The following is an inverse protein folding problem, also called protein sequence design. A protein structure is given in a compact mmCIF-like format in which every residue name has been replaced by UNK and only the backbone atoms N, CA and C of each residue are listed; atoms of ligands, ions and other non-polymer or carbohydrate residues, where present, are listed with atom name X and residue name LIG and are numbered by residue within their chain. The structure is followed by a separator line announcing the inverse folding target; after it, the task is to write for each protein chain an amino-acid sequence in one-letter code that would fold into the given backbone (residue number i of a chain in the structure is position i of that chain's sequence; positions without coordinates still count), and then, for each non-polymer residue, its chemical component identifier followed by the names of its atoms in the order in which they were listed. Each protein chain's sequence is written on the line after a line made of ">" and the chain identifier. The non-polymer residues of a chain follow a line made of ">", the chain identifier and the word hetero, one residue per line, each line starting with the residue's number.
data_IF_906169923965
#
_entry.id   IF_906169923965
#
_cell.length_a   1.000
_cell.length_b   1.000
_cell.length_c   1.000
_cell.angle_alpha   90.00
_cell.angle_beta   90.00
_cell.angle_gamma   90.00
#
_symmetry.space_group_name_H-M   'P 1'
#
loop_
_entity.id
_entity.type
_entity.pdbx_description
1 polymer ?
#
# COMPACT_ATOMS: atom_id res chain seq x y z
N UNK A 1 11.97 29.29 6.99
CA UNK A 1 11.59 30.48 7.27
C UNK A 1 10.26 30.50 6.90
N UNK A 2 9.43 31.54 7.83
CA UNK A 2 8.20 31.68 7.46
C UNK A 2 7.16 31.77 5.90
N UNK A 3 8.33 32.16 4.94
CA UNK A 3 7.89 32.59 3.50
C UNK A 3 7.95 31.33 2.74
N UNK A 4 8.03 30.43 3.35
CA UNK A 4 8.74 29.33 2.05
C UNK A 4 7.59 28.97 1.44
N UNK A 5 7.60 28.39 0.45
CA UNK A 5 6.73 28.39 -0.57
C UNK A 5 6.06 26.85 0.29
N UNK A 6 6.39 26.15 0.35
CA UNK A 6 6.15 24.73 0.99
C UNK A 6 4.94 25.26 1.80
N UNK A 7 4.91 26.20 2.79
CA UNK A 7 3.32 26.58 3.66
C UNK A 7 2.65 26.89 2.79
N UNK A 8 2.76 27.17 1.22
CA UNK A 8 1.53 27.38 0.60
C UNK A 8 0.49 26.43 0.73
N UNK A 9 1.10 25.39 0.79
CA UNK A 9 0.68 23.83 0.23
C UNK A 9 -0.36 23.45 1.78
N UNK A 10 -0.08 23.67 2.74
CA UNK A 10 -0.96 23.86 3.97
C UNK A 10 -2.53 24.06 3.62
N UNK A 11 -3.71 23.22 4.22
CA UNK A 11 -5.14 23.26 4.20
C UNK A 11 -5.60 24.84 4.26
N UNK A 12 -4.95 25.22 5.17
CA UNK A 12 -5.33 26.85 5.84
C UNK A 12 -5.27 27.55 4.69
N UNK A 13 -4.33 27.92 4.09
CA UNK A 13 -3.74 28.61 2.82
C UNK A 13 -4.96 28.58 1.71
N UNK A 14 -5.93 27.63 1.54
CA UNK A 14 -7.10 26.94 0.48
C UNK A 14 -7.85 27.85 0.99
N UNK A 15 -8.37 27.79 2.02
CA UNK A 15 -9.57 28.08 2.80
C UNK A 15 -10.28 29.55 2.25
N UNK A 16 -9.18 30.58 2.25
CA UNK A 16 -8.99 31.86 1.88
C UNK A 16 -9.76 32.27 0.38
N UNK A 17 -8.67 31.85 -0.34
CA UNK A 17 -8.95 31.98 -1.98
C UNK A 17 -10.10 31.00 -2.44
N UNK A 18 -10.45 29.70 -1.66
CA UNK A 18 -11.68 28.77 -2.21
C UNK A 18 -13.17 30.17 -2.10
N UNK A 19 -12.88 30.66 -1.07
CA UNK A 19 -14.20 31.72 -1.28
C UNK A 19 -14.12 32.44 -2.65
N UNK A 20 -13.40 32.81 -3.17
CA UNK A 20 -13.64 33.53 -4.70
C UNK A 20 -13.55 32.05 -5.93
N UNK A 21 -13.73 31.05 -5.43
CA UNK A 21 -13.37 29.96 -6.20
C UNK A 21 -15.04 29.50 -6.25
N UNK A 22 -16.00 29.42 -5.18
CA UNK A 22 -17.41 28.52 -4.65
C UNK A 22 -18.05 29.15 -4.56
N UNK A 23 -19.27 29.24 -4.84
CA UNK A 23 -20.34 29.78 -5.02
C UNK A 23 -21.00 30.37 -3.46
N UNK A 24 -20.61 29.68 -2.30
CA UNK A 24 -21.37 29.81 -1.25
C UNK A 24 -20.50 29.47 -0.07
N UNK A 25 -20.83 29.40 0.96
CA UNK A 25 -20.05 29.54 2.59
C UNK A 25 -20.44 28.01 2.68
N UNK A 26 -21.81 27.49 2.30
CA UNK A 26 -22.04 26.12 2.91
C UNK A 26 -21.27 25.19 1.66
N UNK A 27 -20.69 25.53 0.54
CA UNK A 27 -19.82 24.30 0.08
C UNK A 27 -18.49 24.53 0.18
N UNK A 28 -17.91 25.72 0.75
CA UNK A 28 -16.66 25.65 1.21
C UNK A 28 -16.38 25.06 2.51
N UNK A 29 -17.20 25.68 2.98
CA UNK A 29 -17.29 24.51 4.61
C UNK A 29 -17.58 23.13 4.35
N UNK A 30 -18.72 22.29 3.75
CA UNK A 30 -18.38 21.28 2.94
C UNK A 30 -17.37 20.83 2.74
N UNK A 31 -16.76 21.26 1.86
CA UNK A 31 -15.65 20.83 0.91
C UNK A 31 -14.36 20.90 2.24
N UNK A 32 -13.98 21.86 2.95
CA UNK A 32 -12.88 21.92 4.14
C UNK A 32 -13.13 20.73 4.74
N UNK A 33 -14.39 20.80 5.44
CA UNK A 33 -14.87 19.17 6.59
C UNK A 33 -14.58 18.04 5.42
N UNK A 34 -14.67 17.77 4.15
CA UNK A 34 -14.07 16.84 3.74
C UNK A 34 -12.76 16.46 3.64
N UNK A 35 -11.84 17.51 3.17
CA UNK A 35 -10.77 17.43 3.37
C UNK A 35 -10.03 17.09 4.94
N UNK A 36 -10.37 17.86 5.57
CA UNK A 36 -9.97 17.59 7.49
C UNK A 36 -10.63 15.65 7.85
N UNK A 37 -11.71 15.30 7.18
CA UNK A 37 -12.54 13.89 7.39
C UNK A 37 -11.13 13.22 6.81
N UNK A 38 -10.38 13.39 5.55
CA UNK A 38 -9.38 13.09 4.91
C UNK A 38 -8.33 12.99 5.77
N UNK A 39 -7.84 14.07 5.67
CA UNK A 39 -6.70 14.06 6.84
C UNK A 39 -6.78 13.01 7.58
N UNK A 40 -7.93 13.24 8.67
CA UNK A 40 -7.68 11.84 9.96
C UNK A 40 -8.00 10.93 10.06
N UNK A 41 -8.43 10.40 8.71
CA UNK A 41 -8.71 9.45 7.86
C UNK A 41 -7.31 8.37 7.76
N UNK A 42 -6.49 9.61 7.08
CA UNK A 42 -4.86 9.36 6.49
C UNK A 42 -4.30 8.62 8.04
N UNK A 43 -4.20 9.89 9.01
CA UNK A 43 -3.43 9.54 10.07
C UNK A 43 -4.02 8.34 11.01
N UNK A 44 -5.25 7.98 11.08
CA UNK A 44 -5.81 6.88 11.88
C UNK A 44 -4.80 5.86 11.03
N UNK A 45 -5.26 5.87 9.88
CA UNK A 45 -5.00 4.40 9.15
C UNK A 45 -3.11 4.38 9.08
N UNK A 46 -2.47 5.50 9.27
CA UNK A 46 -0.91 5.58 9.74
C UNK A 46 -0.26 4.95 10.79
N UNK A 47 -1.12 5.49 12.10
CA UNK A 47 -0.81 4.95 13.43
C UNK A 47 -1.10 3.47 13.43
N UNK A 48 -2.29 2.71 12.63
CA UNK A 48 -2.98 1.42 12.57
C UNK A 48 -2.12 0.88 12.20
N UNK A 49 -1.19 1.30 10.90
CA UNK A 49 0.00 0.46 10.19
C UNK A 49 0.95 0.29 10.63
N UNK A 50 1.51 0.99 11.76
CA UNK A 50 2.70 0.83 12.78
C UNK A 50 2.31 -0.30 13.61
N UNK A 51 1.20 -0.07 14.26
CA UNK A 51 0.93 -1.54 15.34
C UNK A 51 0.88 -2.78 14.12
N UNK A 52 0.31 -3.18 13.37
CA UNK A 52 0.26 -3.74 12.14
C UNK A 52 1.39 -4.50 11.61
N UNK A 53 2.31 -3.39 11.43
CA UNK A 53 3.47 -3.98 11.28
C UNK A 53 4.90 -4.72 12.11
N UNK A 54 4.65 -4.37 13.41
CA UNK A 54 5.16 -4.94 14.22
C UNK A 54 4.60 -5.94 14.68
N UNK A 55 3.07 -6.45 14.56
CA UNK A 55 2.96 -7.84 13.97
C UNK A 55 3.06 -8.37 13.10
N UNK A 56 3.46 -8.12 11.95
CA UNK A 56 3.82 -8.88 10.89
C UNK A 56 5.30 -9.53 10.84
N UNK A 57 5.22 -10.73 10.21
CA UNK A 57 6.57 -11.30 10.17
C UNK A 57 7.87 -11.43 9.45
N UNK A 58 8.73 -11.49 10.11
CA UNK A 58 9.88 -10.33 9.64
C UNK A 58 11.23 -11.58 8.92
N UNK A 59 11.54 -11.64 7.91
CA UNK A 59 12.79 -12.84 7.44
C UNK A 59 13.34 -12.01 6.32
N UNK A 60 14.81 -12.74 6.24
CA UNK A 60 15.97 -12.29 5.01
C UNK A 60 15.87 -13.10 4.04
N UNK A 61 15.62 -12.53 3.09
CA UNK A 61 15.15 -13.61 1.41
C UNK A 61 16.38 -13.19 0.73
N UNK A 62 15.77 -13.50 -0.60
CA UNK A 62 16.10 -13.18 -1.63
C UNK A 62 16.72 -11.81 -2.33
N UNK A 63 15.31 -10.56 -1.91
CA UNK A 63 14.65 -9.60 -2.23
C UNK A 63 15.29 -8.87 -0.76
N UNK A 64 15.82 -8.92 -0.19
CA UNK A 64 16.53 -8.36 1.44
C UNK A 64 15.50 -8.79 2.55
N UNK A 65 15.48 -7.45 3.57
CA UNK A 65 14.52 -7.48 4.78
C UNK A 65 13.38 -7.50 4.35
N UNK A 66 12.63 -8.73 4.16
CA UNK A 66 11.01 -9.02 4.14
C UNK A 66 10.25 -9.20 5.41
N UNK A 67 9.07 -8.09 5.05
CA UNK A 67 8.29 -8.19 5.92
C UNK A 67 6.83 -8.96 5.32
N UNK A 68 5.89 -10.05 5.68
CA UNK A 68 4.95 -10.62 5.61
C UNK A 68 3.52 -10.53 6.57
N UNK A 69 2.92 -9.86 6.35
CA UNK A 69 1.75 -9.36 7.08
C UNK A 69 0.18 -9.70 6.29
N UNK A 70 -0.36 -10.22 7.39
CA UNK A 70 -2.28 -10.49 6.99
C UNK A 70 -2.61 -9.39 7.84
N UNK A 71 -3.18 -8.17 6.76
CA UNK A 71 -3.88 -6.72 7.00
C UNK A 71 -4.99 -6.38 6.23
N UNK A 72 -5.89 -5.69 6.63
CA UNK A 72 -6.96 -5.05 5.92
C UNK A 72 -6.08 -3.38 5.50
N UNK A 73 -4.84 -2.53 6.01
CA UNK A 73 -5.07 -1.65 5.35
C UNK A 73 -3.77 -1.32 4.68
N UNK A 74 -4.09 -1.18 3.51
CA UNK A 74 -3.35 -1.01 2.71
C UNK A 74 -2.12 -0.10 2.82
N UNK A 75 -1.99 1.21 3.52
CA UNK A 75 -0.90 1.73 3.81
C UNK A 75 0.39 1.33 4.43
N UNK A 76 -0.20 0.07 5.40
CA UNK A 76 1.03 -0.87 5.74
C UNK A 76 2.15 -0.87 5.03
N UNK A 77 1.85 -1.53 3.23
CA UNK A 77 2.55 -1.86 2.84
C UNK A 77 3.78 -0.18 2.59
N UNK A 78 3.25 0.97 2.01
CA UNK A 78 3.81 2.22 1.80
C UNK A 78 4.67 2.22 3.28
N UNK A 79 4.11 2.12 4.57
CA UNK A 79 4.79 2.38 5.83
C UNK A 79 5.70 1.65 6.13
N UNK A 80 6.24 0.79 5.44
CA UNK A 80 6.94 -0.48 5.87
C UNK A 80 7.84 -0.20 4.88
N UNK A 81 7.98 -0.20 3.95
CA UNK A 81 8.70 -0.08 3.18
C UNK A 81 9.70 1.56 3.20
N UNK A 82 8.89 2.83 4.19
CA UNK A 82 9.13 3.87 4.10
C UNK A 82 10.83 3.64 5.64
N UNK A 83 9.84 2.01 6.80
CA UNK A 83 10.52 2.09 7.77
C UNK A 83 11.96 1.06 7.49
N UNK A 84 12.20 0.88 6.29
CA UNK A 84 13.63 0.46 5.79
C UNK A 84 13.38 -1.39 5.55
N UNK A 85 12.04 -2.03 5.60
CA UNK A 85 11.71 -3.00 4.74
C UNK A 85 12.43 -2.95 2.91
N UNK A 86 13.24 -4.01 2.59
CA UNK A 86 13.72 -4.17 1.18
C UNK A 86 12.24 -4.42 0.75
N UNK A 87 11.14 -5.58 1.10
CA UNK A 87 10.10 -6.24 0.78
C UNK A 87 8.91 -6.10 1.38
N UNK A 88 7.96 -6.32 1.07
CA UNK A 88 6.96 -6.16 2.03
C UNK A 88 5.91 -6.84 1.40
N UNK A 89 5.03 -7.89 1.61
CA UNK A 89 3.60 -8.90 1.23
C UNK A 89 3.10 -8.81 2.43
N UNK A 90 1.85 -8.39 1.75
CA UNK A 90 0.65 -8.01 2.15
C UNK A 90 -0.59 -9.21 1.78
N UNK A 91 -1.64 -9.29 2.79
CA UNK A 91 -2.40 -10.41 2.16
C UNK A 91 -3.64 -9.91 3.13
N UNK A 92 -4.66 -9.47 2.69
CA UNK A 92 -5.98 -9.23 2.81
C UNK A 92 -6.80 -10.33 3.50
N UNK A 93 -7.52 -10.18 5.00
CA UNK A 93 -7.80 -11.45 5.40
C UNK A 93 -9.49 -11.23 5.24
N UNK A 94 -9.97 -10.53 4.53
CA UNK A 94 -10.87 -10.58 4.26
C UNK A 94 -11.24 -10.61 2.86
N UNK A 95 -10.45 -10.07 2.07
CA UNK A 95 -10.73 -10.47 0.06
C UNK A 95 -9.79 -11.63 -0.51
N UNK A 96 -8.44 -11.68 0.65
CA UNK A 96 -7.82 -12.62 0.11
C UNK A 96 -6.78 -12.14 -0.74
N UNK A 97 -6.86 -11.12 -1.20
CA UNK A 97 -6.05 -10.22 -2.17
C UNK A 97 -4.53 -10.08 -1.81
N UNK A 98 -3.68 -10.47 -2.79
CA UNK A 98 -2.04 -10.10 -2.00
C UNK A 98 -1.64 -8.92 -3.48
N UNK A 99 -0.84 -8.48 -2.48
CA UNK A 99 -0.20 -7.41 -2.71
C UNK A 99 1.51 -7.43 -2.60
N UNK A 100 2.51 -7.09 -2.97
CA UNK A 100 4.02 -8.01 -2.78
C UNK A 100 4.44 -6.56 -3.59
N UNK A 101 5.18 -5.56 -2.95
CA UNK A 101 5.90 -4.58 -3.13
C UNK A 101 7.14 -4.85 -2.43
N UNK A 102 8.85 -3.91 -3.87
CA UNK A 102 9.97 -3.92 -2.94
C UNK A 102 10.21 -2.21 -3.08
N UNK A 103 11.06 -2.06 -2.77
CA UNK A 103 11.79 -0.76 -3.20
C UNK A 103 11.90 -0.25 -4.39
N UNK A 104 12.25 1.26 -5.02
CA UNK A 104 11.78 1.18 -6.47
C UNK A 104 13.49 0.67 -7.00
N UNK A 105 14.41 -0.55 -7.01
CA UNK A 105 15.38 -0.52 -7.78
C UNK A 105 15.60 -2.12 -8.21
N UNK A 106 16.31 -1.87 -9.29
CA UNK A 106 16.07 -2.55 -10.71
C UNK A 106 17.02 -4.60 -9.72
N UNK A 107 17.61 -4.06 -8.81
CA UNK A 107 18.20 -5.93 -7.87
C UNK A 107 16.98 -6.43 -7.33
N UNK A 108 15.55 -5.34 -7.31
CA UNK A 108 14.48 -6.40 -6.18
C UNK A 108 13.63 -6.91 -7.48
N UNK A 109 14.02 -7.15 -8.54
CA UNK A 109 13.17 -7.67 -9.84
C UNK A 109 11.78 -8.73 -9.24
N UNK A 110 10.66 -8.80 -9.13
CA UNK A 110 10.18 -9.49 -8.81
C UNK A 110 9.53 -10.49 -9.88
N UNK A 111 10.22 -10.56 -11.07
CA UNK A 111 9.53 -11.59 -12.11
C UNK A 111 10.09 -12.90 -11.71
N UNK A 112 10.98 -13.19 -10.83
CA UNK A 112 11.44 -14.84 -10.51
C UNK A 112 10.16 -14.64 -9.60
N UNK A 113 9.34 -14.26 -8.63
CA UNK A 113 8.72 -14.41 -7.54
C UNK A 113 7.08 -15.12 -8.08
N UNK A 114 6.95 -13.76 -9.50
CA UNK A 114 6.13 -14.03 -10.25
C UNK A 114 5.67 -15.36 -10.97
N UNK A 115 6.60 -16.13 -11.63
CA UNK A 115 6.90 -17.02 -12.05
C UNK A 115 6.59 -18.40 -10.97
N UNK A 116 6.91 -18.36 -9.67
CA UNK A 116 7.00 -19.07 -8.48
C UNK A 116 5.54 -18.87 -8.05
N UNK A 117 4.66 -17.87 -7.85
CA UNK A 117 3.27 -17.42 -7.91
C UNK A 117 2.25 -18.08 -8.44
N UNK A 118 2.74 -17.85 -9.91
CA UNK A 118 1.78 -18.75 -10.82
C UNK A 118 1.73 -19.83 -10.69
N UNK A 119 2.90 -20.28 -10.63
CA UNK A 119 3.11 -21.86 -10.51
C UNK A 119 2.42 -22.55 -9.11
N UNK A 120 2.47 -22.04 -7.96
CA UNK A 120 1.89 -22.35 -7.03
C UNK A 120 0.50 -21.98 -6.91
N UNK A 121 -0.31 -21.07 -7.54
CA UNK A 121 -1.59 -20.51 -7.43
C UNK A 121 -1.71 -20.31 -8.99
N UNK A 122 -2.65 -20.84 -9.82
CA UNK A 122 -2.32 -21.00 -11.23
C UNK A 122 -3.78 -20.42 -11.76
N UNK A 123 -5.22 -20.63 -10.76
CA UNK A 123 -6.14 -20.34 -10.87
C UNK A 123 -6.28 -18.73 -10.18
N UNK A 124 -5.06 -18.06 -9.42
CA UNK A 124 -5.39 -16.67 -9.32
C UNK A 124 -4.53 -15.46 -9.95
N UNK A 125 -5.49 -14.40 -10.22
CA UNK A 125 -4.99 -13.22 -11.24
C UNK A 125 -3.88 -12.50 -10.39
N UNK A 126 -2.79 -12.69 -10.94
CA UNK A 126 -1.90 -12.39 -10.60
C UNK A 126 -1.26 -11.24 -11.71
N UNK A 127 -0.54 -10.05 -11.77
CA UNK A 127 -0.11 -9.16 -12.46
C UNK A 127 0.88 -8.61 -11.88
N UNK A 128 2.12 -8.67 -12.76
CA UNK A 128 3.19 -8.01 -12.57
C UNK A 128 3.54 -6.53 -13.20
N UNK A 129 3.57 -5.89 -12.36
CA UNK A 129 3.82 -4.25 -12.70
C UNK A 129 4.73 -3.96 -13.66
N UNK A 130 4.99 -2.99 -14.48
CA UNK A 130 6.13 -3.17 -15.27
C UNK A 130 7.31 -2.41 -14.77
N UNK A 131 7.75 -2.22 -13.72
CA UNK A 131 8.67 -1.64 -12.95
C UNK A 131 9.25 -2.75 -12.62
N UNK A 132 8.62 -3.88 -12.30
CA UNK A 132 8.66 -5.03 -11.85
C UNK A 132 9.03 -4.92 -10.02
N UNK A 133 9.04 -4.00 -9.78
CA UNK A 133 8.95 -3.50 -8.22
C UNK A 133 7.67 -4.15 -7.67
N UNK A 134 6.67 -4.53 -8.48
CA UNK A 134 5.01 -4.32 -7.71
C UNK A 134 4.29 -5.77 -8.46
N UNK A 135 3.99 -6.67 -7.46
CA UNK A 135 3.34 -8.02 -8.04
C UNK A 135 2.22 -7.93 -7.36
N UNK A 136 0.93 -7.81 -7.92
CA UNK A 136 -0.69 -7.43 -7.14
C UNK A 136 -1.09 -9.03 -7.83
N UNK A 137 -2.39 -8.81 -6.44
CA UNK A 137 -3.16 -10.12 -6.86
C UNK A 137 -4.69 -9.75 -6.66
N UNK A 138 -5.53 -10.04 -7.44
CA UNK A 138 -6.76 -8.81 -7.12
C UNK A 138 -6.57 -7.41 -7.44
N UNK A 139 -7.70 -7.18 -8.22
CA UNK A 139 -8.39 -5.51 -7.90
C UNK A 139 -9.62 -5.31 -7.63
N UNK A 140 -9.88 -4.54 -6.94
CA UNK A 140 -11.04 -3.76 -6.64
C UNK A 140 -12.01 -3.34 -7.96
N UNK A 141 -10.90 -2.94 -9.00
CA UNK A 141 -11.71 -2.51 -10.19
C UNK A 141 -12.10 -3.67 -11.46
N UNK A 142 -11.69 -4.60 -11.16
CA UNK A 142 -11.42 -5.75 -11.90
C UNK A 142 -12.85 -6.66 -11.56
N UNK A 143 -14.26 -7.05 -12.16
CA UNK A 143 -14.89 -7.70 -11.12
C UNK A 143 -14.50 -9.79 -11.70
N UNK A 144 -13.57 -9.64 -13.04
CA UNK A 144 -13.42 -10.74 -13.22
C UNK A 144 -11.48 -11.45 -12.04
N UNK A 145 -11.40 -10.64 -11.78
CA UNK A 145 -9.84 -10.93 -10.62
C UNK A 145 -10.38 -11.78 -9.66
N UNK A 146 -9.50 -13.14 -9.68
CA UNK A 146 -9.33 -14.18 -9.07
C UNK A 146 -8.20 -13.68 -7.65
N UNK A 147 -9.32 -13.64 -6.71
CA UNK A 147 -7.92 -13.52 -5.51
C UNK A 147 -6.98 -14.70 -5.71
N UNK A 148 -5.91 -14.70 -4.81
CA UNK A 148 -5.42 -15.63 -4.37
C UNK A 148 -5.75 -16.98 -2.80
N UNK A 149 -5.17 -18.15 -3.61
CA UNK A 149 -5.87 -18.84 -2.28
C UNK A 149 -4.87 -19.27 -1.33
N UNK A 150 -3.60 -18.96 -1.76
CA UNK A 150 -2.24 -18.98 -0.60
C UNK A 150 -2.58 -18.29 0.68
N UNK A 151 -2.38 -19.35 1.44
CA UNK A 151 -2.52 -18.74 2.77
C UNK A 151 -0.88 -17.81 3.42
N UNK A 152 -1.31 -17.06 4.58
CA UNK A 152 0.12 -16.51 5.12
C UNK A 152 1.38 -16.88 5.07
N UNK A 153 1.29 -18.34 5.77
CA UNK A 153 2.36 -19.73 5.49
C UNK A 153 2.86 -19.38 4.79
N UNK A 154 1.77 -20.07 3.18
CA UNK A 154 2.29 -20.46 2.06
C UNK A 154 3.15 -19.01 1.33
N UNK A 155 2.72 -18.08 1.54
CA UNK A 155 3.18 -17.18 1.46
C UNK A 155 4.51 -16.93 1.29
N UNK A 156 4.54 -17.14 2.79
CA UNK A 156 6.39 -17.10 3.82
C UNK A 156 7.14 -18.26 3.07
N UNK A 157 6.28 -19.36 2.93
CA UNK A 157 6.79 -20.59 2.46
C UNK A 157 8.19 -20.38 0.89
N UNK A 158 7.03 -19.82 -0.07
CA UNK A 158 7.43 -19.51 -1.12
C UNK A 158 8.65 -18.00 -1.31
N UNK A 159 8.91 -17.32 -0.37
CA UNK A 159 9.20 -16.07 -0.48
C UNK A 159 10.52 -16.33 0.33
N UNK A 160 10.82 -17.23 1.04
CA UNK A 160 11.50 -17.83 2.25
C UNK A 160 12.40 -18.72 1.13
N UNK A 161 11.99 -19.57 0.43
CA UNK A 161 12.50 -20.30 -0.80
C UNK A 161 13.87 -19.28 -1.51
N UNK A 162 14.97 -19.22 -1.67
CA UNK A 162 16.02 -18.92 -2.57
C UNK A 162 15.31 -19.37 -3.90
#
# INVERSE_FOLDING_TARGET
>A
DPTDVKYSFMIHEFIYPLRGLLSSDMELMSMTMLMLDSVLFTIKNNLKAENEIHDGVTLQTAWGKTLVMEVKNESAVKHALKKGFDMVVRRDPENHTVRIKTQPDPKFDLTPLYEKMIKADPKATWFLHASKNMLLNGSSKNPNSVPSSLSLTRLIEIVSKK
#
